data_IF_649744561924
#
_entry.id   IF_649744561924
#
_cell.length_a   1.000
_cell.length_b   1.000
_cell.length_c   1.000
_cell.angle_alpha   90.00
_cell.angle_beta   90.00
_cell.angle_gamma   90.00
#
_symmetry.space_group_name_H-M   'P 1'
#
loop_
_entity.id
_entity.type
_entity.pdbx_description
1 polymer ?
#
# COMPACT_ATOMS: atom_id res chain seq x y z
N UNK A 1 14.82 -17.11 -19.57
CA UNK A 1 13.99 -17.96 -19.19
C UNK A 1 13.29 -18.85 -20.49
N UNK A 2 12.70 -20.13 -20.25
CA UNK A 2 12.08 -20.68 -20.80
C UNK A 2 10.41 -20.00 -20.81
N UNK A 3 9.99 -19.70 -21.99
CA UNK A 3 9.09 -18.81 -21.78
C UNK A 3 7.64 -20.37 -21.64
N UNK A 4 6.89 -19.77 -20.98
CA UNK A 4 6.19 -20.59 -20.42
C UNK A 4 4.46 -20.26 -20.50
N UNK A 5 3.96 -20.86 -21.34
CA UNK A 5 2.21 -20.15 -21.38
C UNK A 5 1.23 -21.04 -20.02
N UNK A 6 0.55 -20.47 -19.67
CA UNK A 6 -0.38 -20.80 -18.39
C UNK A 6 -1.46 -21.37 -19.26
N UNK A 7 -1.84 -22.82 -19.40
CA UNK A 7 -3.24 -23.49 -19.65
C UNK A 7 -4.61 -23.08 -18.97
N UNK A 8 -4.17 -23.29 -17.78
CA UNK A 8 -5.13 -23.23 -16.61
C UNK A 8 -4.67 -23.03 -14.82
N UNK A 9 -5.40 -22.22 -14.57
CA UNK A 9 -4.97 -21.90 -13.06
C UNK A 9 -6.42 -22.20 -11.94
N UNK A 10 -5.23 -22.82 -11.08
CA UNK A 10 -7.12 -23.60 -10.23
C UNK A 10 -6.34 -23.43 -8.64
N UNK A 11 -6.87 -23.02 -7.57
CA UNK A 11 -6.84 -23.79 -6.47
C UNK A 11 -7.07 -24.93 -5.66
N UNK A 12 -6.23 -25.61 -5.32
CA UNK A 12 -6.16 -26.82 -5.02
C UNK A 12 -5.73 -26.88 -3.37
N UNK A 13 -6.87 -27.46 -2.41
CA UNK A 13 -5.96 -27.47 -1.06
C UNK A 13 -5.65 -26.23 -0.79
N UNK A 14 -6.27 -25.15 -0.83
CA UNK A 14 -5.46 -24.03 -0.69
C UNK A 14 -4.20 -23.46 -0.76
N UNK A 15 -3.76 -23.98 -2.23
CA UNK A 15 -2.62 -23.50 -3.10
C UNK A 15 -2.93 -23.74 -4.28
N UNK A 16 -2.32 -22.19 -5.02
CA UNK A 16 -2.63 -21.80 -6.11
C UNK A 16 -1.75 -22.84 -7.00
N UNK A 17 -2.45 -23.58 -8.22
CA UNK A 17 -2.07 -24.38 -8.79
C UNK A 17 -2.01 -23.73 -10.40
N UNK A 18 -0.97 -23.25 -10.89
CA UNK A 18 -0.84 -23.95 -12.56
C UNK A 18 -0.40 -24.49 -13.21
N UNK A 19 -1.37 -24.67 -14.29
CA UNK A 19 -0.75 -26.13 -15.51
C UNK A 19 -0.06 -25.01 -16.30
N UNK A 20 1.17 -25.42 -17.03
CA UNK A 20 1.18 -25.01 -18.03
C UNK A 20 1.02 -26.27 -19.06
N UNK A 21 1.21 -25.34 -20.56
CA UNK A 21 1.44 -26.13 -21.99
C UNK A 21 2.73 -26.41 -22.03
N UNK A 22 2.58 -28.16 -22.29
CA UNK A 22 4.13 -29.00 -22.32
C UNK A 22 4.53 -29.65 -21.27
N UNK A 23 3.46 -29.03 -20.54
CA UNK A 23 3.93 -30.03 -18.64
C UNK A 23 2.85 -30.64 -18.57
N UNK A 24 3.41 -31.35 -19.33
CA UNK A 24 2.22 -32.76 -18.73
C UNK A 24 1.96 -34.10 -17.97
N UNK A 25 2.97 -34.17 -17.50
CA UNK A 25 3.41 -34.59 -16.12
C UNK A 25 4.45 -34.56 -15.16
N UNK A 26 4.11 -35.32 -14.11
CA UNK A 26 5.58 -34.93 -12.87
C UNK A 26 6.85 -34.48 -13.40
N UNK A 27 7.16 -35.25 -14.25
CA UNK A 27 8.97 -35.26 -15.18
C UNK A 27 9.18 -33.80 -14.96
N UNK A 28 8.31 -33.57 -16.30
CA UNK A 28 8.52 -31.78 -16.74
C UNK A 28 8.09 -31.16 -15.85
N UNK A 29 7.13 -31.32 -14.79
CA UNK A 29 6.74 -30.32 -13.72
C UNK A 29 8.27 -30.16 -13.03
N UNK A 30 8.76 -31.26 -12.35
CA UNK A 30 10.02 -31.40 -11.53
C UNK A 30 11.21 -30.73 -12.01
N UNK A 31 11.51 -30.88 -13.49
CA UNK A 31 12.25 -29.29 -13.76
C UNK A 31 12.24 -28.32 -13.62
N UNK A 32 10.86 -27.25 -13.30
CA UNK A 32 10.65 -26.09 -13.09
C UNK A 32 10.58 -26.00 -11.61
N UNK A 33 10.62 -26.73 -10.57
CA UNK A 33 11.00 -26.82 -8.93
C UNK A 33 12.24 -26.14 -9.06
N UNK A 34 11.60 -25.09 -7.95
CA UNK A 34 12.63 -24.45 -7.55
C UNK A 34 12.96 -22.75 -9.03
N UNK A 35 12.39 -23.38 -10.05
CA UNK A 35 12.70 -21.81 -10.93
C UNK A 35 12.15 -20.75 -10.57
N UNK A 36 12.70 -19.80 -10.72
CA UNK A 36 12.44 -18.04 -10.41
C UNK A 36 10.98 -17.41 -12.15
N UNK A 37 9.84 -17.83 -11.53
CA UNK A 37 8.81 -17.27 -12.36
C UNK A 37 8.89 -15.20 -12.48
N UNK A 38 9.35 -15.14 -14.03
CA UNK A 38 9.67 -14.21 -14.07
C UNK A 38 8.40 -13.48 -15.20
N UNK A 39 7.65 -12.54 -15.21
CA UNK A 39 6.45 -12.27 -16.04
C UNK A 39 7.40 -10.65 -16.57
N UNK A 40 6.92 -10.63 -17.69
CA UNK A 40 7.35 -9.14 -18.47
C UNK A 40 6.69 -8.41 -18.07
N UNK A 41 6.89 -7.20 -17.62
CA UNK A 41 5.57 -6.02 -17.14
C UNK A 41 4.71 -6.04 -17.56
N UNK A 42 3.14 -6.32 -16.90
CA UNK A 42 1.99 -6.45 -17.83
C UNK A 42 2.12 -4.86 -17.81
N UNK A 43 1.37 -4.46 -19.33
CA UNK A 43 0.69 -3.10 -19.62
C UNK A 43 0.18 -2.74 -18.52
N UNK A 44 0.56 -1.52 -17.71
CA UNK A 44 -0.70 -0.95 -16.63
C UNK A 44 -1.87 -1.17 -16.67
N UNK A 45 -2.08 -1.66 -15.18
CA UNK A 45 -3.87 -1.80 -15.27
C UNK A 45 -4.37 -0.44 -15.80
N UNK A 46 -5.65 -0.66 -16.27
CA UNK A 46 -6.65 0.13 -16.86
C UNK A 46 -7.16 1.00 -15.76
N UNK A 47 -6.78 0.27 -14.65
CA UNK A 47 -7.61 1.00 -13.78
C UNK A 47 -6.68 2.35 -12.78
N UNK A 48 -7.57 3.36 -12.88
CA UNK A 48 -7.14 4.67 -13.02
C UNK A 48 -6.60 5.06 -11.17
N UNK A 49 -6.96 4.08 -10.37
CA UNK A 49 -6.79 4.17 -8.91
C UNK A 49 -6.04 2.54 -8.47
N UNK A 50 -5.45 2.00 -9.42
CA UNK A 50 -4.78 0.44 -9.44
C UNK A 50 -3.22 0.94 -9.41
N UNK A 51 -2.32 0.62 -8.40
CA UNK A 51 -1.08 0.33 -8.87
C UNK A 51 -0.05 -0.71 -8.68
N UNK A 52 0.71 -1.20 -8.40
CA UNK A 52 1.64 -1.82 -7.77
C UNK A 52 2.63 -1.66 -7.28
N UNK A 53 2.77 -2.01 -6.02
CA UNK A 53 3.69 -1.86 -5.14
C UNK A 53 5.41 -1.26 -5.47
N UNK A 54 6.06 -2.10 -6.70
CA UNK A 54 7.35 -1.50 -7.13
C UNK A 54 7.04 -0.33 -8.12
N UNK A 55 5.48 0.22 -8.63
CA UNK A 55 5.62 1.49 -9.13
C UNK A 55 5.57 2.77 -8.12
N UNK A 56 5.03 2.41 -7.15
CA UNK A 56 4.44 3.48 -5.94
C UNK A 56 6.12 3.50 -4.92
N UNK A 57 6.89 2.03 -4.94
CA UNK A 57 8.33 2.20 -4.08
C UNK A 57 9.62 3.44 -4.64
N UNK A 58 9.97 4.07 -4.09
CA UNK A 58 10.94 5.04 -4.50
C UNK A 58 10.16 6.30 -5.07
N UNK A 59 8.55 6.65 -5.12
CA UNK A 59 8.28 7.86 -5.57
C UNK A 59 8.74 8.89 -4.56
N UNK A 60 9.07 10.16 -4.61
CA UNK A 60 9.24 11.37 -3.97
C UNK A 60 7.74 11.53 -3.48
N UNK A 61 7.53 12.01 -2.14
CA UNK A 61 6.40 12.27 -1.41
C UNK A 61 6.33 13.75 -1.36
N UNK A 62 4.84 14.13 -1.45
CA UNK A 62 4.99 15.83 -2.05
C UNK A 62 3.85 16.31 -0.81
N UNK A 63 4.12 17.15 0.10
CA UNK A 63 3.13 17.89 0.78
C UNK A 63 3.59 19.65 0.47
N UNK A 64 2.08 20.44 0.05
CA UNK A 64 1.81 21.28 0.26
C UNK A 64 3.35 22.05 -0.90
N UNK A 65 3.75 20.98 -1.83
CA UNK A 65 4.30 21.64 -2.99
C UNK A 65 5.63 21.42 -2.61
N UNK A 66 5.84 20.72 -1.06
CA UNK A 66 7.41 20.43 -1.20
C UNK A 66 7.88 18.83 -0.84
N UNK A 67 9.42 18.56 -0.93
CA UNK A 67 9.61 16.99 -1.02
C UNK A 67 9.56 16.66 0.35
N UNK A 68 8.88 16.15 0.96
CA UNK A 68 9.15 16.07 2.55
C UNK A 68 9.63 14.34 2.66
N UNK A 69 9.71 13.52 1.63
CA UNK A 69 10.70 12.14 2.13
C UNK A 69 10.35 11.33 0.28
N UNK A 70 10.32 9.92 0.82
CA UNK A 70 10.48 8.59 -0.46
C UNK A 70 9.36 7.89 0.08
N UNK A 71 8.69 7.28 -0.54
CA UNK A 71 7.82 5.45 -0.05
C UNK A 71 9.12 4.46 -0.26
N UNK A 72 9.13 4.03 0.87
CA UNK A 72 10.17 3.09 1.09
C UNK A 72 9.92 2.28 0.66
N UNK A 73 8.37 1.20 1.45
CA UNK A 73 7.58 0.07 1.02
C UNK A 73 5.93 0.53 1.26
N UNK A 74 5.23 -0.63 0.26
CA UNK A 74 3.76 -0.79 0.74
C UNK A 74 3.18 -1.18 1.74
N UNK A 75 2.77 -1.38 3.05
CA UNK A 75 2.38 -2.45 3.95
C UNK A 75 0.94 -2.65 3.63
N UNK A 76 0.74 -3.94 3.69
CA UNK A 76 -0.57 -4.21 2.92
C UNK A 76 -1.41 -4.71 4.91
N UNK A 77 -2.44 -4.07 5.39
CA UNK A 77 -2.99 -4.33 6.40
C UNK A 77 -4.56 -4.56 6.02
N UNK A 78 -5.26 -5.79 7.18
CA UNK A 78 -6.64 -6.04 6.67
C UNK A 78 -7.31 -5.01 6.56
N UNK A 79 -7.71 -3.58 6.65
CA UNK A 79 -8.28 -2.72 6.72
C UNK A 79 -7.87 -2.08 5.23
N UNK A 80 -6.65 -1.66 5.64
CA UNK A 80 -6.01 -0.55 4.12
C UNK A 80 -4.68 -0.95 4.08
N UNK A 81 -4.03 -0.46 2.85
CA UNK A 81 -2.73 -0.11 3.06
C UNK A 81 -2.28 1.23 3.43
N UNK A 82 -0.80 0.82 3.52
CA UNK A 82 -0.10 1.72 4.12
C UNK A 82 1.35 2.26 3.57
N UNK A 83 1.61 3.50 3.02
CA UNK A 83 2.80 3.54 2.40
C UNK A 83 3.96 3.77 3.48
N UNK A 84 4.54 3.56 3.56
CA UNK A 84 5.77 3.59 4.46
C UNK A 84 6.75 4.42 4.10
N UNK A 85 6.99 5.98 4.41
CA UNK A 85 7.17 7.00 3.58
C UNK A 85 8.66 7.28 4.66
N UNK A 86 9.69 7.40 4.27
CA UNK A 86 10.65 7.72 4.77
C UNK A 86 11.36 9.38 4.82
N UNK A 87 11.10 9.85 5.82
CA UNK A 87 11.22 11.65 5.79
C UNK A 87 13.57 11.54 5.56
N UNK A 88 13.33 12.95 5.39
CA UNK A 88 14.96 13.04 5.38
C UNK A 88 15.61 13.05 6.41
N UNK A 89 15.21 13.06 7.68
CA UNK A 89 15.63 12.90 8.96
C UNK A 89 16.03 10.96 9.23
N UNK A 90 15.56 10.16 8.80
CA UNK A 90 15.73 8.66 8.58
C UNK A 90 14.30 8.40 9.39
N UNK A 91 13.58 9.27 9.71
CA UNK A 91 12.14 8.96 10.48
C UNK A 91 11.37 7.95 9.61
N UNK A 92 10.86 7.36 9.60
CA UNK A 92 9.59 6.42 8.99
C UNK A 92 7.94 6.75 9.41
N UNK A 93 7.56 7.70 8.45
CA UNK A 93 6.16 7.84 8.71
C UNK A 93 5.06 6.87 7.58
N UNK A 94 3.76 6.30 8.78
CA UNK A 94 2.99 5.72 7.65
C UNK A 94 1.92 6.24 7.59
N UNK A 95 1.43 6.23 6.13
CA UNK A 95 0.82 7.32 5.66
C UNK A 95 -0.52 6.29 4.79
N UNK A 96 -1.34 6.49 5.36
CA UNK A 96 -2.97 5.65 5.23
C UNK A 96 -3.01 5.86 3.35
N UNK A 97 -2.97 4.95 2.52
CA UNK A 97 -3.20 5.06 1.01
C UNK A 97 -4.11 4.72 0.81
N UNK A 98 -5.04 5.99 0.93
CA UNK A 98 -6.41 6.43 0.54
C UNK A 98 -6.80 7.96 0.09
N UNK A 99 -7.34 7.78 -1.21
CA UNK A 99 -7.49 9.22 -1.59
C UNK A 99 -8.00 10.23 -0.54
N UNK A 100 -8.61 10.52 0.19
CA UNK A 100 -8.62 11.43 1.07
C UNK A 100 -7.41 11.97 1.30
N UNK A 101 -6.00 11.42 1.80
CA UNK A 101 -4.76 11.64 2.23
C UNK A 101 -4.08 11.78 0.72
N UNK A 102 -4.22 10.62 0.00
CA UNK A 102 -3.11 10.70 -1.07
C UNK A 102 -4.09 10.74 -2.22
N UNK A 103 -4.12 11.91 -2.80
CA UNK A 103 -5.28 12.17 -3.32
C UNK A 103 -4.54 12.17 -4.96
N UNK A 104 -3.36 11.98 -5.57
CA UNK A 104 -2.64 11.76 -6.80
C UNK A 104 -1.40 11.37 -6.59
N UNK A 105 -1.32 10.33 -7.73
CA UNK A 105 -0.16 9.71 -7.92
C UNK A 105 0.21 9.82 -9.10
N UNK A 106 1.62 10.44 -9.53
CA UNK A 106 2.11 10.76 -10.55
C UNK A 106 3.42 9.62 -11.04
N UNK A 107 3.42 8.86 -11.57
CA UNK A 107 4.04 7.88 -11.90
C UNK A 107 5.41 8.34 -13.02
N UNK A 108 4.25 9.65 -14.13
CA UNK A 108 5.94 9.89 -15.00
C UNK A 108 6.81 11.00 -14.50
N UNK A 109 6.49 11.73 -13.29
CA UNK A 109 7.19 12.71 -12.68
C UNK A 109 7.75 12.03 -11.81
N UNK A 110 7.30 10.80 -11.45
CA UNK A 110 7.52 9.83 -10.32
C UNK A 110 7.37 10.56 -8.58
N UNK A 111 6.36 10.69 -8.01
CA UNK A 111 6.05 11.59 -7.27
C UNK A 111 3.90 11.19 -6.60
N UNK A 112 4.26 11.12 -5.22
CA UNK A 112 2.96 11.29 -4.61
C UNK A 112 2.55 12.72 -4.02
N UNK A 113 1.64 13.18 -4.27
CA UNK A 113 1.02 14.27 -3.48
C UNK A 113 -0.07 13.08 -2.34
N UNK A 114 0.10 14.03 -1.41
CA UNK A 114 -0.23 13.63 0.10
C UNK A 114 -0.78 14.91 0.79
N UNK A 115 -1.99 14.74 1.76
CA UNK A 115 -2.91 15.81 2.33
C UNK A 115 -2.85 15.11 3.54
N UNK A 116 -2.07 15.38 4.34
CA UNK A 116 -2.35 14.86 5.46
C UNK A 116 -3.36 15.34 6.41
N UNK A 117 -4.18 14.71 7.26
CA UNK A 117 -4.53 15.54 8.67
C UNK A 117 -3.45 15.98 9.71
N UNK A 118 -3.34 17.04 10.55
CA UNK A 118 -2.41 16.94 11.15
C UNK A 118 -2.66 16.34 12.28
N UNK A 119 -1.26 16.58 12.56
CA UNK A 119 -0.60 15.14 13.95
C UNK A 119 -0.23 14.01 13.00
N UNK A 120 -0.13 13.80 11.74
CA UNK A 120 -0.34 12.57 11.19
C UNK A 120 1.58 13.13 10.77
N UNK A 121 2.56 13.94 10.63
CA UNK A 121 4.09 14.10 10.23
C UNK A 121 4.48 14.88 11.47
N UNK A 122 3.72 15.62 12.78
CA UNK A 122 3.91 16.62 13.19
C UNK A 122 4.28 16.01 14.78
N UNK A 123 5.53 16.03 15.13
CA UNK A 123 5.79 15.32 16.81
C UNK A 123 4.36 15.24 17.83
N UNK A 124 3.84 14.78 18.10
CA UNK A 124 2.87 14.84 19.19
C UNK A 124 3.42 15.20 20.22
N UNK A 125 2.79 17.04 21.32
CA UNK A 125 3.17 17.11 21.74
C UNK A 125 3.31 16.15 23.22
N UNK A 126 4.31 15.75 24.26
CA UNK A 126 3.98 15.06 25.46
C UNK A 126 3.27 14.83 26.40
N UNK A 127 2.11 15.52 25.70
CA UNK A 127 0.68 15.61 26.54
C UNK A 127 -0.53 15.40 25.74
N UNK A 128 -0.95 14.26 25.94
CA UNK A 128 -2.28 13.94 25.63
C UNK A 128 -3.19 12.90 26.57
N UNK A 129 -2.43 12.72 27.89
CA UNK A 129 -3.04 11.83 28.42
C UNK A 129 -4.29 12.66 29.34
N UNK A 130 -4.92 13.85 29.35
CA UNK A 130 -5.54 14.45 30.04
C UNK A 130 -6.89 15.18 29.48
N UNK A 131 -7.17 14.72 28.73
CA UNK A 131 -8.65 15.31 27.86
C UNK A 131 -9.70 14.58 27.74
N UNK A 132 -10.14 13.32 28.72
CA UNK A 132 -11.19 12.84 28.65
C UNK A 132 -11.46 12.66 30.40
N UNK A 133 -11.58 14.04 30.80
CA UNK A 133 -12.18 14.70 32.17
C UNK A 133 -12.73 15.96 31.60
N UNK A 134 -13.79 15.93 31.14
CA UNK A 134 -14.76 16.54 31.06
C UNK A 134 -16.83 16.61 31.01
N UNK A 135 -17.13 16.60 32.29
CA UNK A 135 -17.74 16.97 32.54
C UNK A 135 -19.46 16.99 31.69
N UNK A 136 -20.88 16.06 31.60
CA UNK A 136 -22.02 15.98 30.72
C UNK A 136 -22.94 16.74 31.79
N UNK A 137 -23.08 17.80 31.01
CA UNK A 137 -24.20 19.08 31.18
C UNK A 137 -25.52 18.01 31.56
N UNK A 138 -25.86 18.46 33.05
CA UNK A 138 -26.98 17.82 33.34
C UNK A 138 -28.10 18.78 33.03
N UNK A 139 -29.34 18.78 32.43
CA UNK A 139 -30.25 19.32 31.64
C UNK A 139 -30.86 20.20 32.74
N UNK A 140 -31.03 21.12 33.17
CA UNK A 140 -32.15 22.35 33.75
C UNK A 140 -33.27 21.86 33.03
N UNK A 141 -34.47 21.21 33.01
CA UNK A 141 -35.62 21.60 33.22
C UNK A 141 -36.67 21.74 33.99
N UNK A 142 -37.49 22.95 33.70
CA UNK A 142 -38.22 23.94 34.87
C UNK A 142 -38.99 23.26 35.31
N UNK A 143 -40.25 23.99 36.51
CA UNK A 143 -40.88 23.24 37.09
C UNK A 143 -42.72 23.17 36.40
N UNK A 144 -43.59 22.43 36.36
CA UNK A 144 -44.59 23.10 37.15
C UNK A 144 -45.38 21.78 37.41
#
# INVERSE_FOLDING_TARGET
GKPLTVREFRWMNSHPVAFFEGVDDRTAAEELVRAILWIDEAAASDEEDAWYDHQLVGLDVVRDGAVVGRVARVDHLPSQDLLAVLLADETEVLVPFVKAIVPEVDLAAGRVRITPPAGLFEELPPEADEALGGEVPEARTEQE
#
